data_IF_738777268723
#
_entry.id   IF_738777268723
#
_cell.length_a   1.000
_cell.length_b   1.000
_cell.length_c   1.000
_cell.angle_alpha   90.00
_cell.angle_beta   90.00
_cell.angle_gamma   90.00
#
_symmetry.space_group_name_H-M   'P 1'
#
loop_
_entity.id
_entity.type
_entity.pdbx_description
1 polymer ?
#
# COMPACT_ATOMS: atom_id res chain seq x y z
N UNK A 1 26.25 -10.93 -1.39
CA UNK A 1 25.42 -11.22 -2.30
C UNK A 1 23.97 -10.74 -2.09
N UNK A 2 23.06 -10.26 -3.16
CA UNK A 2 21.97 -9.62 -3.13
C UNK A 2 21.27 -10.84 -2.68
N UNK A 3 20.05 -10.96 -1.42
CA UNK A 3 19.17 -11.73 -1.21
C UNK A 3 17.72 -10.96 -1.39
N UNK A 4 16.95 -11.96 -1.95
CA UNK A 4 15.06 -11.90 -2.36
C UNK A 4 14.78 -10.56 -1.58
N UNK A 5 15.43 -9.95 -0.90
CA UNK A 5 14.72 -9.20 0.01
C UNK A 5 15.64 -7.73 -0.47
N UNK A 6 16.93 -7.95 -0.35
CA UNK A 6 17.64 -6.90 -1.54
C UNK A 6 17.03 -6.34 -2.32
N UNK A 7 16.75 -7.27 -3.15
CA UNK A 7 16.11 -6.93 -5.05
C UNK A 7 14.86 -6.40 -4.46
N UNK A 8 13.98 -6.79 -3.73
CA UNK A 8 13.15 -6.07 -3.52
C UNK A 8 13.35 -4.60 -3.04
N UNK A 9 14.33 -4.10 -2.04
CA UNK A 9 14.28 -3.13 -1.59
C UNK A 9 14.52 -1.77 -2.75
N UNK A 10 15.15 -2.51 -3.83
CA UNK A 10 16.10 -1.38 -4.96
C UNK A 10 14.84 -1.73 -5.97
N UNK A 11 13.79 -1.52 -5.39
CA UNK A 11 12.61 -1.09 -6.18
C UNK A 11 12.59 0.16 -6.89
N UNK A 12 12.34 1.11 -7.80
CA UNK A 12 12.19 2.39 -7.92
C UNK A 12 10.92 2.88 -7.57
N UNK A 13 10.34 2.04 -8.70
CA UNK A 13 8.41 2.28 -8.56
C UNK A 13 8.01 1.03 -7.95
N UNK A 14 6.28 0.65 -7.94
CA UNK A 14 5.22 0.13 -7.76
C UNK A 14 5.35 -1.48 -9.13
N UNK A 15 5.60 -0.47 -10.22
CA UNK A 15 5.97 -1.70 -11.01
C UNK A 15 7.53 -2.43 -11.02
N UNK A 16 8.60 -2.21 -10.80
CA UNK A 16 9.51 -2.86 -10.71
C UNK A 16 9.24 -3.29 -9.16
N UNK A 17 8.74 -3.14 -8.03
CA UNK A 17 8.17 -3.92 -7.24
C UNK A 17 7.71 -5.34 -7.54
N UNK A 18 6.51 -4.67 -8.06
CA UNK A 18 5.74 -6.14 -8.83
C UNK A 18 6.43 -7.01 -9.78
N UNK A 19 7.10 -6.68 -10.62
CA UNK A 19 7.34 -7.21 -11.35
C UNK A 19 9.11 -8.35 -10.73
N UNK A 20 9.56 -7.55 -9.69
CA UNK A 20 10.70 -8.39 -8.83
C UNK A 20 9.97 -9.63 -8.16
N UNK A 21 8.41 -9.67 -7.39
CA UNK A 21 7.74 -10.39 -6.82
C UNK A 21 7.84 -11.31 -7.57
N UNK A 22 7.18 -11.17 -9.03
CA UNK A 22 6.84 -12.08 -10.18
C UNK A 22 7.71 -13.10 -10.06
N UNK A 23 9.55 -12.52 -10.30
CA UNK A 23 9.91 -13.17 -10.74
C UNK A 23 10.88 -13.96 -9.63
N UNK A 24 10.56 -13.77 -7.99
CA UNK A 24 11.23 -14.04 -6.98
C UNK A 24 10.33 -15.68 -6.78
N UNK A 25 9.07 -15.73 -7.27
CA UNK A 25 8.11 -16.62 -7.55
C UNK A 25 8.17 -17.63 -9.05
N UNK A 26 8.33 -17.23 -9.93
CA UNK A 26 8.01 -17.61 -11.07
C UNK A 26 9.87 -18.05 -11.87
N UNK A 27 10.71 -17.23 -11.72
CA UNK A 27 11.98 -17.44 -12.03
C UNK A 27 13.07 -17.41 -10.95
N UNK A 28 13.38 -17.95 -9.79
CA UNK A 28 14.20 -17.43 -8.98
C UNK A 28 16.21 -17.86 -9.54
N UNK A 29 15.82 -18.48 -10.81
CA UNK A 29 17.21 -18.71 -11.10
C UNK A 29 18.05 -17.49 -11.81
N UNK A 30 16.74 -16.62 -12.09
CA UNK A 30 17.15 -15.50 -12.47
C UNK A 30 17.85 -14.61 -11.74
N UNK A 31 17.93 -15.02 -10.41
CA UNK A 31 18.85 -14.12 -9.70
C UNK A 31 20.03 -14.61 -9.31
N UNK A 32 21.38 -14.11 -9.46
CA UNK A 32 22.58 -15.06 -9.35
C UNK A 32 22.60 -14.97 -7.61
N UNK A 33 22.91 -16.34 -7.56
CA UNK A 33 23.31 -16.96 -6.20
C UNK A 33 24.86 -17.06 -6.26
N UNK A 34 25.94 -16.68 -6.86
CA UNK A 34 27.22 -16.94 -7.33
C UNK A 34 27.77 -15.23 -7.18
N UNK A 35 29.29 -15.81 -6.64
CA UNK A 35 30.40 -14.95 -6.54
C UNK A 35 30.73 -13.52 -7.35
N UNK A 36 30.40 -13.51 -8.59
CA UNK A 36 30.80 -12.71 -9.74
C UNK A 36 30.23 -11.11 -9.60
N UNK A 37 31.25 -10.07 -8.60
CA UNK A 37 31.11 -8.98 -8.79
C UNK A 37 31.32 -8.18 -10.22
N UNK A 38 30.80 -7.18 -10.49
CA UNK A 38 30.95 -6.61 -11.47
C UNK A 38 32.25 -5.67 -11.44
N UNK A 39 33.05 -5.47 -12.71
CA UNK A 39 33.92 -5.10 -12.64
C UNK A 39 34.32 -3.58 -12.03
N UNK A 40 35.17 -2.94 -11.56
CA UNK A 40 35.20 -1.74 -10.92
C UNK A 40 34.74 -0.52 -12.30
N UNK A 41 34.37 0.30 -12.20
CA UNK A 41 33.85 1.51 -13.05
C UNK A 41 34.98 2.03 -14.02
N UNK A 42 34.91 1.48 -14.98
CA UNK A 42 35.89 1.96 -16.58
C UNK A 42 35.03 2.62 -17.45
N UNK A 43 35.78 3.14 -18.22
CA UNK A 43 34.95 4.17 -19.49
C UNK A 43 34.38 3.20 -20.30
N UNK A 44 34.73 1.93 -20.48
CA UNK A 44 33.98 0.75 -21.43
C UNK A 44 33.74 -0.55 -20.60
N UNK A 45 33.31 -0.73 -19.52
CA UNK A 45 32.88 -1.59 -18.71
C UNK A 45 32.81 -0.80 -17.27
N UNK A 46 31.63 -1.82 -16.57
CA UNK A 46 31.62 -1.62 -14.97
C UNK A 46 30.05 -2.46 -14.35
N UNK A 47 30.34 -2.04 -13.29
CA UNK A 47 28.82 -2.46 -12.35
C UNK A 47 27.68 -1.91 -13.47
N UNK A 48 26.37 -3.17 -13.30
CA UNK A 48 25.17 -2.84 -13.86
C UNK A 48 25.25 -1.41 -13.29
N UNK A 49 24.10 -0.24 -13.77
CA UNK A 49 23.82 1.09 -13.42
C UNK A 49 22.81 1.19 -12.57
N UNK A 50 21.88 -0.03 -12.20
CA UNK A 50 20.88 0.02 -11.18
C UNK A 50 21.17 -1.24 -9.80
N UNK A 51 21.74 -2.24 -9.95
CA UNK A 51 22.21 -2.85 -8.61
C UNK A 51 23.95 -1.85 -8.41
N UNK A 52 24.55 -1.64 -8.93
CA UNK A 52 25.59 -1.24 -8.47
C UNK A 52 26.72 -2.72 -7.88
N UNK A 53 26.07 -3.57 -8.38
CA UNK A 53 27.18 -5.06 -7.74
C UNK A 53 27.12 -5.84 -8.93
N UNK A 54 26.11 -6.04 -9.95
CA UNK A 54 26.98 -7.59 -11.00
C UNK A 54 26.85 -6.86 -12.08
N UNK A 55 27.83 -7.60 -12.83
CA UNK A 55 28.50 -7.39 -14.32
C UNK A 55 26.80 -6.94 -15.13
N UNK A 56 27.42 -5.97 -16.16
CA UNK A 56 26.81 -5.79 -17.31
C UNK A 56 27.00 -6.62 -18.56
N UNK A 57 26.06 -7.31 -19.01
CA UNK A 57 25.43 -8.10 -19.63
C UNK A 57 26.76 -7.62 -21.08
N UNK A 58 27.53 -8.92 -21.73
CA UNK A 58 28.85 -8.31 -22.74
C UNK A 58 28.34 -7.61 -23.90
N UNK A 59 27.09 -7.37 -23.85
CA UNK A 59 26.78 -6.24 -25.07
C UNK A 59 27.15 -4.84 -24.61
N UNK A 60 27.61 -3.70 -25.59
CA UNK A 60 28.03 -2.96 -25.31
C UNK A 60 27.03 -1.66 -25.17
N UNK A 61 25.81 -2.03 -25.84
CA UNK A 61 24.78 -1.06 -25.02
C UNK A 61 23.70 -1.05 -23.93
N UNK A 62 23.88 -2.17 -23.33
CA UNK A 62 23.17 -3.08 -22.13
C UNK A 62 23.83 -2.20 -20.85
N UNK A 63 23.27 -1.70 -20.23
CA UNK A 63 24.20 -0.94 -19.33
C UNK A 63 23.79 -1.74 -18.06
N UNK A 64 22.38 -2.95 -18.16
CA UNK A 64 22.44 -3.81 -17.10
C UNK A 64 22.63 -5.32 -17.06
N UNK A 65 22.38 -5.49 -15.57
CA UNK A 65 22.87 -6.80 -15.41
C UNK A 65 21.72 -7.77 -15.89
N UNK A 66 21.83 -9.10 -16.23
CA UNK A 66 20.44 -10.02 -16.93
C UNK A 66 18.92 -9.69 -16.10
N UNK A 67 19.48 -9.58 -14.36
CA UNK A 67 18.16 -9.69 -13.52
C UNK A 67 17.53 -8.49 -13.58
N UNK A 68 18.40 -7.18 -13.65
CA UNK A 68 17.86 -6.16 -13.86
C UNK A 68 17.20 -5.56 -15.02
N UNK A 69 17.56 -5.97 -16.15
CA UNK A 69 17.03 -5.92 -17.24
C UNK A 69 15.73 -6.59 -17.42
N UNK A 70 15.56 -7.65 -16.68
CA UNK A 70 14.05 -8.44 -16.74
C UNK A 70 13.06 -7.79 -15.94
N UNK A 71 13.64 -7.39 -15.13
CA UNK A 71 12.55 -6.21 -14.24
C UNK A 71 12.26 -5.44 -14.90
N UNK A 72 13.04 -4.47 -15.31
CA UNK A 72 12.79 -3.17 -15.93
C UNK A 72 11.81 -3.57 -17.05
N UNK A 73 12.43 -4.54 -18.25
CA UNK A 73 11.37 -4.73 -18.85
C UNK A 73 10.04 -5.24 -18.56
N UNK A 74 10.07 -6.19 -17.57
CA UNK A 74 8.60 -6.58 -16.97
C UNK A 74 7.84 -5.03 -16.68
N UNK A 75 8.78 -4.46 -16.03
CA UNK A 75 7.78 -3.29 -14.78
C UNK A 75 6.96 -2.11 -16.35
N UNK A 76 7.98 -2.33 -17.49
CA UNK A 76 7.05 -1.07 -18.58
C UNK A 76 5.86 -1.82 -18.92
N UNK A 77 5.17 -2.97 -18.71
CA UNK A 77 3.85 -3.85 -18.95
C UNK A 77 2.77 -3.37 -17.25
N UNK A 78 3.52 -3.23 -16.52
CA UNK A 78 2.89 -2.84 -14.71
C UNK A 78 2.65 -1.64 -14.85
N UNK A 79 3.02 -0.97 -15.55
CA UNK A 79 2.73 0.47 -15.06
C UNK A 79 0.99 0.77 -14.42
N UNK A 80 0.12 0.47 -15.35
CA UNK A 80 -0.62 0.71 -14.88
C UNK A 80 -1.57 -0.14 -13.91
N UNK A 81 -1.23 -1.60 -13.81
CA UNK A 81 -1.75 -2.38 -12.87
C UNK A 81 -0.90 -1.87 -11.27
N UNK A 82 0.17 -1.32 -11.23
CA UNK A 82 0.92 -0.85 -10.11
C UNK A 82 0.26 0.16 -9.89
N UNK A 83 -0.46 1.35 -10.67
CA UNK A 83 -1.36 2.48 -10.06
C UNK A 83 -2.83 2.16 -9.14
N UNK A 84 -2.93 1.04 -9.50
CA UNK A 84 -4.23 0.72 -8.96
C UNK A 84 -3.97 -0.29 -7.71
N UNK A 85 -2.45 -0.51 -7.25
CA UNK A 85 -2.45 -1.55 -6.30
C UNK A 85 -1.76 -0.98 -5.06
N UNK A 86 -1.99 -1.42 -4.25
CA UNK A 86 -1.69 -1.27 -2.81
C UNK A 86 -0.63 -2.51 -2.41
N UNK A 87 0.35 -2.51 -1.53
CA UNK A 87 1.14 -2.72 -0.91
C UNK A 87 0.82 -3.24 0.59
N UNK A 88 1.30 -4.20 1.11
CA UNK A 88 0.68 -4.63 2.50
C UNK A 88 2.52 -5.16 2.82
N UNK A 89 2.71 -4.43 4.14
CA UNK A 89 3.90 -4.89 4.76
C UNK A 89 3.45 -5.46 5.87
N UNK A 90 3.26 -6.64 6.47
CA UNK A 90 2.93 -7.22 7.59
C UNK A 90 3.76 -7.57 8.25
N UNK A 91 3.42 -7.44 9.99
CA UNK A 91 4.69 -8.48 10.68
C UNK A 91 3.68 -9.06 11.83
N UNK A 92 3.26 -10.45 11.83
CA UNK A 92 2.29 -11.16 12.70
C UNK A 92 2.68 -11.92 13.41
N UNK A 93 2.40 -12.03 14.69
CA UNK A 93 2.97 -13.04 15.83
C UNK A 93 3.04 -14.77 14.89
N UNK A 94 2.41 -14.97 13.84
CA UNK A 94 2.58 -16.50 13.25
C UNK A 94 2.13 -16.26 11.83
N UNK A 95 3.22 -16.20 10.87
CA UNK A 95 2.52 -16.36 9.15
C UNK A 95 2.07 -17.36 8.90
N UNK A 96 1.11 -17.71 8.96
CA UNK A 96 0.33 -18.65 8.17
C UNK A 96 1.04 -19.72 6.68
N UNK A 97 0.53 -20.75 6.48
CA UNK A 97 1.34 -21.59 5.36
C UNK A 97 0.96 -20.49 4.26
N UNK A 98 -0.72 -20.44 4.23
CA UNK A 98 -1.62 -20.13 2.98
C UNK A 98 -1.13 -18.58 2.79
N UNK A 99 -0.96 -17.66 4.21
CA UNK A 99 -0.31 -16.50 3.81
C UNK A 99 1.59 -16.42 3.17
N UNK A 100 1.90 -17.75 3.42
CA UNK A 100 3.62 -17.64 3.50
C UNK A 100 3.71 -17.81 1.63
N UNK A 101 3.15 -18.54 0.86
CA UNK A 101 2.91 -19.05 -0.67
C UNK A 101 1.86 -18.15 -1.55
N UNK A 102 1.08 -17.27 -0.51
CA UNK A 102 0.04 -16.54 -1.36
C UNK A 102 -1.14 -17.61 -1.97
N UNK A 103 -1.08 -18.47 -1.17
CA UNK A 103 -1.80 -19.92 -1.72
C UNK A 103 -3.19 -19.63 -0.72
N UNK A 104 -4.20 -20.51 -1.91
CA UNK A 104 -5.66 -21.10 -1.24
C UNK A 104 -6.66 -19.57 -1.61
N UNK A 105 -7.09 -19.59 -0.52
CA UNK A 105 -8.66 -18.29 -0.59
C UNK A 105 -7.46 -17.18 -1.01
N UNK A 106 -6.44 -17.01 -0.57
CA UNK A 106 -5.69 -15.24 -1.19
C UNK A 106 -5.10 -15.30 -2.43
N UNK A 107 -5.10 -16.24 -3.04
CA UNK A 107 -4.58 -16.31 -4.29
C UNK A 107 -5.13 -15.33 -5.57
N UNK A 108 -6.59 -15.75 -5.39
CA UNK A 108 -7.44 -14.57 -6.38
C UNK A 108 -7.20 -13.17 -6.07
N UNK A 109 -6.92 -12.86 -4.72
CA UNK A 109 -6.58 -11.26 -4.23
C UNK A 109 -5.61 -10.76 -4.54
N UNK A 110 -3.91 -11.24 -5.21
CA UNK A 110 -2.89 -10.97 -4.93
C UNK A 110 -2.22 -11.23 -6.28
N UNK A 111 -1.33 -9.91 -6.33
CA UNK A 111 -0.52 -10.03 -7.53
C UNK A 111 0.79 -10.65 -7.54
N UNK A 112 1.33 -10.70 -5.80
CA UNK A 112 2.77 -11.22 -5.73
C UNK A 112 2.37 -11.01 -4.00
N UNK A 113 3.53 -12.11 -3.76
CA UNK A 113 3.55 -12.21 -2.41
C UNK A 113 5.21 -11.81 -1.71
N UNK A 114 5.69 -12.40 -0.87
CA UNK A 114 6.60 -12.87 -0.53
C UNK A 114 6.74 -12.76 1.38
N UNK A 115 7.36 -13.55 1.91
CA UNK A 115 7.47 -14.53 3.19
C UNK A 115 8.90 -13.73 3.23
N UNK A 116 9.05 -12.95 4.49
CA UNK A 116 10.64 -12.25 4.87
C UNK A 116 11.34 -13.41 5.88
N UNK A 117 10.69 -13.70 6.87
CA UNK A 117 10.77 -14.60 8.16
C UNK A 117 9.49 -15.19 8.18
N UNK A 118 9.06 -15.99 9.67
CA UNK A 118 8.53 -16.45 10.03
C UNK A 118 6.94 -15.81 10.45
N UNK A 119 7.33 -13.96 10.72
CA UNK A 119 6.81 -13.30 10.75
C UNK A 119 6.04 -12.07 10.25
N UNK A 120 7.13 -12.18 9.36
CA UNK A 120 6.86 -10.85 7.88
C UNK A 120 6.75 -11.03 7.35
N UNK A 121 5.71 -10.75 6.20
CA UNK A 121 5.04 -10.79 4.62
C UNK A 121 4.90 -9.80 4.19
N UNK A 122 5.10 -9.70 2.68
CA UNK A 122 5.03 -8.52 2.12
C UNK A 122 3.84 -8.65 1.17
N UNK A 123 2.39 -8.56 0.49
CA UNK A 123 1.68 -8.48 -0.49
C UNK A 123 1.73 -7.31 -1.44
N UNK A 124 1.21 -7.37 -2.47
CA UNK A 124 0.76 -6.95 -3.55
C UNK A 124 -0.52 -7.05 -3.98
N UNK A 125 -1.62 -6.16 -4.02
CA UNK A 125 -3.25 -6.36 -4.43
C UNK A 125 -3.69 -5.41 -5.14
N UNK A 126 -4.81 -5.32 -5.98
CA UNK A 126 -5.58 -4.42 -6.43
C UNK A 126 -6.20 -4.29 -5.12
N UNK A 127 -6.34 -2.35 -4.72
CA UNK A 127 -6.91 -1.55 -4.03
C UNK A 127 -8.62 -2.24 -3.72
N UNK A 128 -9.01 -2.69 -4.46
CA UNK A 128 -11.18 -2.86 -4.85
C UNK A 128 -10.72 -4.22 -3.85
N UNK A 129 -9.82 -5.09 -3.54
CA UNK A 129 -9.85 -6.64 -3.03
C UNK A 129 -9.63 -6.03 -1.82
N UNK A 130 -8.74 -5.80 -0.92
CA UNK A 130 -8.21 -4.70 0.34
C UNK A 130 -9.54 -5.30 1.24
N UNK A 131 -10.70 -4.71 0.95
CA UNK A 131 -11.97 -5.00 1.54
C UNK A 131 -12.02 -6.23 2.22
N UNK A 132 -12.30 -6.91 1.02
CA UNK A 132 -12.40 -8.79 0.82
C UNK A 132 -11.43 -9.33 1.56
N UNK A 133 -10.03 -9.01 1.54
CA UNK A 133 -8.88 -9.68 1.69
C UNK A 133 -8.81 -9.77 3.52
N UNK A 134 -9.17 -8.24 3.85
CA UNK A 134 -9.08 -8.40 5.54
C UNK A 134 -10.37 -8.85 5.96
N UNK A 135 -11.46 -8.91 5.51
CA UNK A 135 -12.50 -9.53 5.95
C UNK A 135 -12.21 -11.35 6.33
N UNK A 136 -11.76 -11.92 5.29
CA UNK A 136 -11.15 -13.17 4.73
C UNK A 136 -10.13 -13.55 6.26
N UNK A 137 -9.29 -13.29 5.89
CA UNK A 137 -8.10 -12.54 7.27
C UNK A 137 -8.98 -12.60 8.04
N UNK A 138 -9.52 -11.89 9.23
CA UNK A 138 -10.13 -11.52 10.32
C UNK A 138 -11.12 -13.10 10.17
N UNK A 139 -11.59 -13.81 9.55
CA UNK A 139 -12.68 -14.84 9.39
C UNK A 139 -11.82 -16.01 9.71
N UNK A 140 -10.67 -16.54 8.84
CA UNK A 140 -9.59 -17.56 8.95
C UNK A 140 -8.80 -17.14 10.33
N UNK A 141 -8.71 -16.13 10.74
CA UNK A 141 -7.37 -16.17 11.51
C UNK A 141 -7.94 -15.72 12.65
N UNK A 142 -8.98 -14.33 12.90
CA UNK A 142 -9.43 -14.00 14.05
C UNK A 142 -8.55 -13.62 14.95
N UNK A 143 -9.13 -13.70 16.57
CA UNK A 143 -8.24 -13.25 17.25
C UNK A 143 -6.86 -13.64 17.82
N UNK A 144 -6.23 -15.27 16.74
CA UNK A 144 -4.99 -15.91 16.94
C UNK A 144 -4.16 -14.69 16.39
N UNK A 145 -4.64 -13.70 14.90
CA UNK A 145 -3.80 -13.41 14.61
C UNK A 145 -3.66 -12.22 15.11
N UNK A 146 -2.62 -11.45 15.26
CA UNK A 146 -1.69 -10.01 16.23
C UNK A 146 -0.38 -9.74 15.62
N UNK A 147 -0.92 -8.00 15.51
CA UNK A 147 0.36 -7.40 15.32
C UNK A 147 -0.13 -6.27 14.08
N UNK A 148 0.84 -6.23 13.18
CA UNK A 148 0.72 -4.95 12.28
C UNK A 148 0.23 -4.96 10.95
N UNK A 149 -0.22 -4.71 10.25
CA UNK A 149 -0.67 -4.43 8.76
C UNK A 149 -0.26 -3.32 8.38
N UNK A 150 0.43 -2.72 7.45
CA UNK A 150 1.23 -1.51 7.12
C UNK A 150 0.68 -1.27 5.66
N UNK A 151 -0.27 -0.71 5.37
CA UNK A 151 -1.06 -0.39 3.68
C UNK A 151 -0.96 0.86 3.71
N UNK A 152 -0.34 0.81 1.89
CA UNK A 152 0.58 1.99 1.25
C UNK A 152 0.12 1.54 -0.15
N UNK A 153 -0.20 2.79 -0.76
CA UNK A 153 0.10 2.80 -2.30
C UNK A 153 1.08 2.52 -2.97
N UNK A 154 1.34 2.04 -4.49
CA UNK A 154 2.46 1.74 -4.76
C UNK A 154 2.66 3.58 -5.39
N UNK A 155 4.31 3.42 -5.24
CA UNK A 155 5.24 4.88 -5.53
C UNK A 155 5.01 4.74 -7.50
N UNK A 156 4.59 5.85 -7.96
CA UNK A 156 4.90 6.25 -9.32
C UNK A 156 6.23 6.20 -9.81
N UNK A 157 6.20 6.44 -11.26
CA UNK A 157 7.64 6.59 -11.38
C UNK A 157 8.16 8.27 -11.57
N UNK A 158 8.42 9.30 -10.61
CA UNK A 158 9.12 10.24 -10.30
C UNK A 158 10.02 10.38 -9.17
N UNK A 159 10.56 11.95 -9.17
CA UNK A 159 11.78 12.04 -8.47
C UNK A 159 11.04 12.85 -6.96
N UNK A 160 11.42 11.96 -6.13
CA UNK A 160 11.32 11.62 -4.63
C UNK A 160 11.42 10.60 -3.89
N UNK A 161 10.76 10.24 -3.78
CA UNK A 161 10.61 8.88 -2.89
C UNK A 161 10.54 6.94 -4.05
N UNK A 162 11.44 6.34 -3.44
CA UNK A 162 11.61 5.80 -4.33
C UNK A 162 10.64 4.32 -3.84
N UNK A 163 10.35 3.17 -4.18
CA UNK A 163 9.50 1.55 -2.84
C UNK A 163 10.18 1.30 -2.50
N UNK A 164 11.84 1.16 -2.49
CA UNK A 164 12.17 0.71 -1.58
C UNK A 164 12.79 1.67 -0.48
N UNK A 165 12.65 2.83 -1.01
CA UNK A 165 13.16 3.94 0.49
C UNK A 165 11.65 3.91 1.20
N UNK A 166 10.04 3.45 0.75
CA UNK A 166 9.09 3.58 1.38
C UNK A 166 8.59 2.28 2.10
N UNK A 167 9.47 1.10 1.44
CA UNK A 167 9.53 0.03 2.16
C UNK A 167 10.26 -0.26 3.31
N UNK A 168 11.43 0.31 3.27
CA UNK A 168 12.87 0.50 4.30
C UNK A 168 11.76 1.49 5.53
N UNK A 169 11.14 2.57 4.97
CA UNK A 169 10.36 3.71 6.51
C UNK A 169 9.30 1.89 6.81
N UNK A 170 8.68 1.53 6.27
CA UNK A 170 7.69 0.48 6.76
C UNK A 170 8.11 -0.14 7.90
N UNK A 171 9.23 -0.99 7.26
CA UNK A 171 10.04 -1.96 8.16
C UNK A 171 10.54 -1.25 9.63
N UNK A 172 11.46 0.13 9.06
CA UNK A 172 11.72 1.20 10.52
C UNK A 172 10.32 1.31 11.71
N UNK A 173 9.00 1.44 11.32
CA UNK A 173 8.08 1.76 11.67
C UNK A 173 7.55 0.61 12.85
N UNK A 174 7.89 -0.34 12.09
CA UNK A 174 7.22 -1.40 12.96
C UNK A 174 7.81 -1.78 14.54
N UNK A 175 8.76 -1.92 14.81
CA UNK A 175 9.19 -2.05 15.46
C UNK A 175 9.25 -1.50 17.42
N UNK A 176 7.54 -0.55 16.60
CA UNK A 176 7.15 -0.25 18.15
C UNK A 176 5.80 -0.07 18.47
N UNK A 177 5.60 -1.02 17.61
CA UNK A 177 3.97 -1.49 18.08
C UNK A 177 3.80 -2.91 18.55
N UNK A 178 3.01 -3.20 20.05
CA UNK A 178 2.99 -4.18 20.83
C UNK A 178 1.69 -5.33 19.69
N UNK A 179 2.03 -6.75 19.70
CA UNK A 179 1.84 -7.55 19.68
C UNK A 179 0.29 -8.61 20.44
N UNK A 180 -0.45 -7.26 20.82
CA UNK A 180 -1.86 -7.49 21.53
C UNK A 180 -2.62 -7.92 20.66
N UNK A 181 -2.91 -7.32 19.85
CA UNK A 181 -4.05 -7.35 18.83
C UNK A 181 -3.65 -7.37 17.12
N UNK A 182 -4.28 -7.36 15.95
CA UNK A 182 -4.48 -7.03 14.97
C UNK A 182 -4.34 -5.47 14.52
N UNK A 183 -3.59 -4.98 14.38
CA UNK A 183 -3.57 -3.53 14.13
C UNK A 183 -3.38 -3.21 11.95
N UNK A 184 -4.21 -2.14 11.77
CA UNK A 184 -4.07 -1.35 10.76
C UNK A 184 -3.60 -0.02 10.37
N UNK A 185 -2.47 0.22 10.15
CA UNK A 185 -1.98 1.66 9.69
C UNK A 185 -1.96 1.77 7.99
N UNK A 186 -3.10 2.72 7.69
CA UNK A 186 -3.23 3.04 6.60
C UNK A 186 -2.80 4.53 6.10
N UNK A 187 -1.82 4.55 5.00
CA UNK A 187 -1.04 5.54 4.22
C UNK A 187 -2.23 5.81 2.96
N UNK A 188 -2.43 6.79 2.53
CA UNK A 188 -3.42 7.28 1.48
C UNK A 188 -2.55 7.53 0.10
N UNK A 189 -1.52 8.21 0.91
CA UNK A 189 -0.01 8.02 0.01
C UNK A 189 0.93 7.85 0.42
N UNK A 190 2.39 7.45 -0.50
CA UNK A 190 3.65 7.00 0.14
C UNK A 190 4.29 7.76 0.97
N UNK A 191 4.28 9.10 0.52
CA UNK A 191 4.88 10.35 1.39
C UNK A 191 4.62 10.30 2.52
N UNK A 192 3.42 9.97 3.34
CA UNK A 192 3.03 9.90 4.64
C UNK A 192 3.67 8.64 5.40
N UNK A 193 4.46 7.67 4.89
CA UNK A 193 4.94 7.14 6.22
C UNK A 193 6.37 7.69 5.93
N UNK A 194 6.85 8.94 5.73
CA UNK A 194 8.11 9.87 6.28
C UNK A 194 7.75 10.39 7.03
N UNK A 195 6.64 11.27 7.11
CA UNK A 195 5.83 11.46 8.82
C UNK A 195 4.98 11.30 8.99
N UNK A 196 4.79 9.88 9.88
CA UNK A 196 3.31 9.01 10.34
C UNK A 196 2.60 9.64 11.56
N UNK A 197 3.84 10.66 12.12
CA UNK A 197 3.02 11.65 13.42
C UNK A 197 2.42 12.35 13.04
N UNK A 198 1.87 12.92 12.38
CA UNK A 198 0.80 14.28 12.10
C UNK A 198 -0.75 13.38 11.68
N UNK A 199 -0.47 12.44 10.97
CA UNK A 199 -1.84 11.41 10.98
C UNK A 199 -2.38 10.75 12.40
N UNK A 200 -1.08 10.02 12.71
CA UNK A 200 -1.09 9.48 14.07
C UNK A 200 -2.01 10.59 15.15
N UNK A 201 -1.14 11.66 15.52
CA UNK A 201 -1.83 12.82 15.80
C UNK A 201 -3.26 13.03 15.92
N UNK A 202 -3.68 12.70 14.76
CA UNK A 202 -5.15 12.87 14.36
C UNK A 202 -6.24 12.09 14.19
N UNK A 203 -5.26 10.59 14.89
CA UNK A 203 -6.09 9.71 14.75
C UNK A 203 -6.44 8.69 13.37
N UNK A 204 -5.95 9.39 12.82
CA UNK A 204 -6.17 8.66 10.74
C UNK A 204 -4.96 7.38 10.25
N UNK A 205 -4.07 7.00 11.31
CA UNK A 205 -3.58 6.24 10.68
C UNK A 205 -3.54 4.39 11.46
N UNK A 206 -3.63 4.88 12.54
CA UNK A 206 -3.68 3.07 13.70
C UNK A 206 -4.69 3.37 13.73
N UNK A 207 -5.61 1.80 13.26
CA UNK A 207 -6.35 1.46 13.83
C UNK A 207 -6.86 -0.25 14.59
N UNK A 208 -7.59 -0.44 14.86
CA UNK A 208 -7.76 -2.05 14.85
C UNK A 208 -8.43 -2.41 13.99
N UNK A 209 -8.34 -3.62 13.74
CA UNK A 209 -8.34 -4.45 12.02
C UNK A 209 -10.27 -4.13 11.75
N UNK A 210 -10.89 -4.69 13.24
CA UNK A 210 -12.89 -4.30 12.94
C UNK A 210 -13.61 -3.05 12.86
N UNK A 211 -12.50 -1.86 13.72
CA UNK A 211 -12.69 -0.83 13.36
C UNK A 211 -12.45 -0.10 11.97
N UNK A 212 -11.28 -0.98 11.36
CA UNK A 212 -10.93 -0.32 9.84
C UNK A 212 -11.76 -0.73 8.77
N UNK A 213 -12.26 -2.26 9.21
CA UNK A 213 -12.93 -2.95 8.29
C UNK A 213 -14.54 -1.96 8.21
N UNK A 214 -14.72 -1.52 9.52
CA UNK A 214 -15.98 -0.52 9.46
C UNK A 214 -15.77 0.42 8.66
N UNK A 215 -14.69 1.20 8.96
CA UNK A 215 -14.21 2.29 8.14
C UNK A 215 -14.96 2.14 6.77
N UNK A 216 -14.35 0.54 5.89
CA UNK A 216 -14.18 0.01 4.68
C UNK A 216 -15.39 0.53 4.10
N UNK A 217 -16.64 -0.49 4.92
CA UNK A 217 -17.67 -0.29 4.66
C UNK A 217 -18.24 1.17 4.35
N UNK A 218 -18.38 2.08 5.51
CA UNK A 218 -18.71 2.97 5.67
C UNK A 218 -18.54 3.98 4.16
N UNK A 219 -17.34 3.83 3.92
CA UNK A 219 -16.40 4.24 2.50
C UNK A 219 -17.28 3.83 1.61
N UNK A 220 -17.47 2.83 1.66
CA UNK A 220 -17.86 1.85 0.44
C UNK A 220 -19.95 2.35 0.37
N UNK A 221 -20.85 2.92 1.17
CA UNK A 221 -21.67 2.93 1.56
C UNK A 221 -22.03 4.46 1.08
N UNK A 222 -21.14 5.54 1.72
CA UNK A 222 -20.96 6.86 0.92
C UNK A 222 -20.29 6.94 0.41
N UNK A 223 -19.94 6.11 -0.93
CA UNK A 223 -19.40 6.27 -1.94
C UNK A 223 -20.99 5.89 -3.23
N UNK A 224 -21.64 4.82 -2.58
CA UNK A 224 -23.05 4.17 -3.02
C UNK A 224 -24.08 4.83 -3.07
N UNK A 225 -24.59 5.45 -1.98
CA UNK A 225 -25.63 6.82 -1.54
C UNK A 225 -25.26 7.91 -2.18
N UNK A 226 -24.29 8.97 -1.93
CA UNK A 226 -23.96 9.93 -2.28
C UNK A 226 -23.32 9.75 -3.58
N UNK A 227 -24.14 10.86 -4.76
CA UNK A 227 -23.17 11.01 -6.22
C UNK A 227 -22.26 11.56 -5.89
N UNK A 228 -21.77 11.56 -7.12
CA UNK A 228 -20.06 12.63 -6.86
C UNK A 228 -20.08 14.06 -6.86
N UNK A 229 -21.44 14.56 -7.41
CA UNK A 229 -21.43 16.25 -7.25
C UNK A 229 -21.68 16.37 -5.79
N UNK A 230 -22.33 15.55 -5.29
CA UNK A 230 -22.59 15.53 -3.73
C UNK A 230 -21.80 15.33 -2.42
N UNK A 231 -20.70 14.17 -2.81
CA UNK A 231 -19.55 14.27 -2.46
C UNK A 231 -18.83 15.79 -2.26
N UNK A 232 -18.71 16.02 -3.82
CA UNK A 232 -17.59 17.08 -3.74
C UNK A 232 -18.41 18.27 -2.98
N UNK A 233 -19.81 18.68 -3.43
CA UNK A 233 -20.65 19.79 -2.42
C UNK A 233 -20.00 19.71 -0.51
N UNK A 234 -20.10 18.12 -0.01
CA UNK A 234 -19.63 17.76 1.39
C UNK A 234 -18.69 18.09 1.62
N UNK A 235 -17.35 17.98 0.86
CA UNK A 235 -16.24 17.96 0.41
C UNK A 235 -16.00 19.58 0.97
N UNK A 236 -16.41 20.60 -0.01
CA UNK A 236 -15.92 22.11 0.14
C UNK A 236 -16.71 22.44 1.56
N UNK A 237 -18.33 22.11 1.71
CA UNK A 237 -18.51 21.99 3.03
C UNK A 237 -17.82 21.91 4.18
N UNK A 238 -16.98 20.74 4.32
CA UNK A 238 -16.16 20.59 5.62
C UNK A 238 -15.11 21.24 5.59
N UNK A 239 -14.61 21.55 4.63
CA UNK A 239 -13.61 22.35 4.34
C UNK A 239 -13.85 24.23 4.56
N UNK A 240 -14.87 24.75 4.72
CA UNK A 240 -15.59 26.03 4.76
C UNK A 240 -15.26 26.74 6.30
N UNK A 241 -14.18 27.72 5.79
CA UNK A 241 -13.41 28.22 7.37
C UNK A 241 -14.67 29.17 8.41
N UNK A 242 -15.25 29.56 7.55
CA UNK A 242 -16.48 30.33 8.47
C UNK A 242 -17.75 29.54 8.54
N UNK A 243 -17.74 30.02 10.24
CA UNK A 243 -18.43 28.76 11.02
C UNK A 243 -19.88 29.37 10.86
N UNK A 244 -20.43 30.24 10.57
CA UNK A 244 -21.48 31.48 10.27
C UNK A 244 -22.35 30.95 9.39
N UNK A 245 -21.69 30.90 8.13
CA UNK A 245 -22.49 30.38 6.95
C UNK A 245 -22.50 29.13 7.17
N UNK A 246 -21.81 28.10 7.87
CA UNK A 246 -21.83 26.68 7.81
C UNK A 246 -23.22 25.92 8.10
N UNK A 247 -23.87 26.76 9.41
CA UNK A 247 -25.30 26.04 9.27
C UNK A 247 -26.28 26.24 8.06
N UNK A 248 -26.10 27.47 7.04
CA UNK A 248 -27.00 27.81 5.98
C UNK A 248 -26.98 26.91 4.96
N UNK A 249 -24.92 26.56 4.25
CA UNK A 249 -24.77 25.89 3.64
C UNK A 249 -25.07 24.10 4.21
N UNK A 250 -25.06 24.13 5.00
CA UNK A 250 -25.60 22.70 5.61
C UNK A 250 -27.09 22.30 5.27
N UNK A 251 -28.04 23.24 5.35
CA UNK A 251 -29.03 23.37 5.39
C UNK A 251 -29.60 23.26 4.16
N UNK A 252 -28.96 24.22 3.17
CA UNK A 252 -28.71 24.13 1.69
C UNK A 252 -28.86 22.55 1.12
N UNK A 253 -27.50 21.97 1.54
CA UNK A 253 -26.69 20.84 0.60
C UNK A 253 -27.73 19.75 1.39
N UNK A 254 -28.19 19.44 2.72
CA UNK A 254 -29.29 18.66 2.86
C UNK A 254 -30.84 18.92 2.13
N UNK A 255 -31.24 19.78 1.96
CA UNK A 255 -31.75 20.28 1.36
C UNK A 255 -31.59 19.58 -0.62
N UNK A 256 -30.62 19.37 -0.72
CA UNK A 256 -30.50 19.11 -2.00
C UNK A 256 -30.30 17.32 -2.31
N UNK A 257 -30.40 16.74 -0.86
CA UNK A 257 -30.04 15.55 -1.01
C UNK A 257 -31.23 14.40 -1.10
N UNK A 258 -31.08 13.21 -1.51
CA UNK A 258 -32.16 12.30 -1.75
C UNK A 258 -32.68 11.94 0.07
N UNK A 259 -33.69 11.00 0.03
CA UNK A 259 -33.89 10.69 1.73
C UNK A 259 -33.14 10.01 2.04
N UNK A 260 -32.43 8.83 1.23
CA UNK A 260 -31.35 8.11 1.72
C UNK A 260 -30.09 8.64 1.95
N UNK A 261 -29.92 9.69 1.17
CA UNK A 261 -28.51 10.44 2.00
C UNK A 261 -28.73 11.56 2.95
N UNK A 262 -29.94 11.94 3.34
CA UNK A 262 -30.56 12.31 4.53
C UNK A 262 -30.24 11.45 5.74
N UNK A 263 -31.48 10.50 5.47
CA UNK A 263 -30.96 9.37 6.48
C UNK A 263 -29.46 8.76 7.03
N UNK A 264 -28.81 8.48 6.12
CA UNK A 264 -27.85 7.89 6.40
C UNK A 264 -26.87 8.95 7.07
N UNK A 265 -26.32 10.31 6.28
CA UNK A 265 -25.74 11.08 6.93
C UNK A 265 -26.22 11.49 8.43
N UNK A 266 -27.23 12.22 8.86
CA UNK A 266 -28.43 11.86 9.98
C UNK A 266 -28.11 10.98 11.21
N UNK A 267 -28.17 9.57 10.96
CA UNK A 267 -27.64 8.50 11.13
C UNK A 267 -26.28 8.52 12.00
N UNK A 268 -25.46 8.76 10.82
CA UNK A 268 -24.72 8.98 11.16
C UNK A 268 -23.53 10.25 12.07
N UNK A 269 -24.47 10.94 12.29
CA UNK A 269 -24.15 12.29 12.96
C UNK A 269 -23.05 12.92 12.16
N UNK A 270 -23.08 12.81 11.04
CA UNK A 270 -21.57 13.08 10.00
C UNK A 270 -20.88 14.55 10.78
N UNK A 271 -22.20 15.56 10.66
CA UNK A 271 -21.72 16.94 11.20
C UNK A 271 -20.79 17.05 12.93
N UNK A 272 -21.14 16.19 13.36
CA UNK A 272 -20.16 15.74 14.86
C UNK A 272 -18.78 15.38 14.38
N UNK A 273 -18.19 14.80 13.26
CA UNK A 273 -17.11 14.00 12.86
C UNK A 273 -16.00 14.89 13.02
N UNK A 274 -14.99 14.63 13.93
CA UNK A 274 -14.09 15.23 13.28
C UNK A 274 -13.49 15.39 11.85
N UNK A 275 -12.67 16.81 10.78
CA UNK A 275 -13.16 16.99 9.95
C UNK A 275 -11.92 15.80 9.09
N UNK A 276 -10.56 15.33 9.78
CA UNK A 276 -9.92 14.13 9.69
C UNK A 276 -10.61 12.99 9.04
N UNK A 277 -11.68 12.77 9.85
CA UNK A 277 -12.51 11.37 9.96
C UNK A 277 -13.36 11.45 8.48
N UNK A 278 -14.03 12.51 8.28
CA UNK A 278 -14.34 12.76 7.02
C UNK A 278 -13.93 12.57 5.76
N UNK A 279 -12.55 13.56 6.22
CA UNK A 279 -11.75 13.07 4.88
C UNK A 279 -11.14 11.56 4.81
N UNK A 280 -11.29 10.71 5.74
CA UNK A 280 -10.73 9.59 5.63
C UNK A 280 -11.83 8.91 4.87
N UNK A 281 -12.45 9.00 4.75
CA UNK A 281 -13.82 8.65 3.74
C UNK A 281 -14.02 8.49 2.51
N UNK A 282 -13.11 10.21 1.74
CA UNK A 282 -12.43 10.23 0.34
C UNK A 282 -10.86 9.60 0.26
N UNK A 283 -10.55 9.50 1.11
CA UNK A 283 -9.24 8.32 1.04
C UNK A 283 -9.04 7.27 0.87
N UNK A 284 -10.28 6.50 1.32
CA UNK A 284 -10.66 4.84 1.55
C UNK A 284 -11.45 4.60 -0.13
#
# INVERSE_FOLDING_TARGET
>A
MLSSFDWLRRSQTGAELLATLEYLTDKPDLFPSGEEIGPPHSALDGPCQRCWIYPRQSSPRRNYCKSCQAILDRASRLSNISRQSIVIWGLVNRLSGQLRMGEGFYAHHIFGAYAHDENHFLLVMPRRELKIWLQELVIYHGADLKGLLQIFPTTGAGKGIDMGDVLCRAIHHESRFPMDQLRVQFYSAPYQLLKPHTRDQQGLLTFEVSEFLSLLEMAAVFRTVLRPKEQESLYELVNLKDTGEEQFYWGRFMGFLSQEAKDMLSAWRIRQWPKSRIKLLYEL
#
